data_IF_735263404212
#
_entry.id   IF_735263404212
#
_cell.length_a   1.000
_cell.length_b   1.000
_cell.length_c   1.000
_cell.angle_alpha   90.00
_cell.angle_beta   90.00
_cell.angle_gamma   90.00
#
_symmetry.space_group_name_H-M   'P 1'
#
loop_
_entity.id
_entity.type
_entity.pdbx_description
1 polymer ?
#
# COMPACT_ATOMS: atom_id res chain seq x y z
N UNK A 1 16.06 -11.29 48.68
CA UNK A 1 17.29 -10.63 48.55
C UNK A 1 17.45 -10.58 50.12
N UNK A 2 18.94 -11.31 50.88
CA UNK A 2 19.18 -11.56 51.77
C UNK A 2 19.83 -10.56 52.64
N UNK A 3 20.60 -9.44 52.03
CA UNK A 3 21.33 -8.41 52.13
C UNK A 3 20.98 -7.41 51.17
N UNK A 4 21.15 -5.88 52.26
CA UNK A 4 20.86 -4.74 51.91
C UNK A 4 21.78 -4.26 50.76
N UNK A 5 21.53 -3.34 49.76
CA UNK A 5 22.28 -3.38 48.49
C UNK A 5 23.17 -1.88 48.47
N UNK A 6 22.70 -1.43 49.80
CA UNK A 6 23.58 -0.23 50.21
C UNK A 6 24.35 -0.28 51.15
N UNK A 7 23.97 -1.22 52.53
CA UNK A 7 25.25 -1.50 53.32
C UNK A 7 25.40 -2.29 53.47
N UNK A 8 25.09 -4.01 52.76
CA UNK A 8 25.39 -5.12 53.22
C UNK A 8 24.81 -5.65 54.53
N UNK A 9 24.20 -5.27 54.89
CA UNK A 9 23.21 -5.93 56.57
C UNK A 9 22.24 -6.83 56.22
N UNK A 10 22.72 -8.06 56.72
CA UNK A 10 21.93 -9.01 56.68
C UNK A 10 20.16 -8.49 56.45
N UNK A 11 19.10 -9.09 56.00
CA UNK A 11 17.94 -8.85 55.86
C UNK A 11 17.46 -9.73 56.77
N UNK A 12 16.22 -9.26 57.45
CA UNK A 12 14.89 -10.53 58.13
C UNK A 12 13.75 -10.25 56.74
N UNK A 13 12.54 -10.68 57.66
CA UNK A 13 11.18 -11.11 56.88
C UNK A 13 11.25 -9.95 55.92
N UNK A 14 10.22 -9.80 54.55
CA UNK A 14 10.23 -8.92 53.90
C UNK A 14 9.12 -7.90 54.89
N UNK A 15 9.52 -6.41 55.21
CA UNK A 15 8.19 -5.86 55.77
C UNK A 15 7.00 -5.64 54.81
N UNK A 16 7.15 -5.38 53.25
CA UNK A 16 5.62 -5.42 52.81
C UNK A 16 5.87 -5.76 51.30
N UNK A 17 5.05 -6.92 51.34
CA UNK A 17 4.60 -7.72 49.62
C UNK A 17 3.75 -7.00 48.98
N UNK A 18 4.21 -6.77 47.40
CA UNK A 18 3.41 -6.05 46.90
C UNK A 18 3.29 -6.99 45.12
N UNK A 19 2.48 -6.86 44.61
CA UNK A 19 2.15 -7.84 43.53
C UNK A 19 2.36 -6.84 42.52
N UNK A 20 2.84 -7.19 41.56
CA UNK A 20 3.49 -6.59 40.40
C UNK A 20 3.26 -7.18 39.21
N UNK A 21 2.08 -6.96 38.10
CA UNK A 21 1.44 -7.66 37.06
C UNK A 21 2.84 -6.74 35.91
N UNK A 22 3.46 -7.37 35.15
CA UNK A 22 4.50 -7.17 34.26
C UNK A 22 3.45 -7.77 33.11
N UNK A 23 3.67 -7.36 32.14
CA UNK A 23 3.31 -7.59 30.12
C UNK A 23 4.53 -7.88 29.75
N UNK A 24 5.32 -8.63 29.16
CA UNK A 24 6.00 -9.02 28.22
C UNK A 24 5.92 -9.74 26.85
N UNK A 25 6.87 -9.24 25.92
CA UNK A 25 6.90 -9.86 24.62
C UNK A 25 7.23 -10.91 24.83
N UNK A 26 7.06 -12.87 24.01
CA UNK A 26 8.06 -13.59 23.62
C UNK A 26 8.61 -13.04 22.51
N UNK A 27 9.77 -13.09 22.73
CA UNK A 27 10.62 -12.99 21.48
C UNK A 27 10.13 -13.83 20.23
N UNK A 28 9.78 -12.97 18.86
CA UNK A 28 9.54 -13.42 17.99
C UNK A 28 10.48 -14.68 17.24
N UNK A 29 10.09 -15.70 17.06
CA UNK A 29 11.18 -17.00 16.44
C UNK A 29 11.32 -17.44 14.90
N UNK A 30 11.53 -17.97 14.64
CA UNK A 30 11.45 -18.53 13.01
C UNK A 30 11.92 -20.75 13.03
N UNK A 31 10.60 -21.26 12.50
CA UNK A 31 11.37 -22.25 12.19
C UNK A 31 11.57 -22.80 10.96
N UNK A 32 12.67 -23.67 10.69
CA UNK A 32 12.75 -24.06 9.27
C UNK A 32 12.44 -25.72 8.99
N UNK A 33 11.57 -25.56 8.64
CA UNK A 33 11.33 -27.14 8.22
C UNK A 33 11.74 -27.84 6.88
N UNK A 34 12.26 -29.12 6.74
CA UNK A 34 12.63 -30.03 5.65
C UNK A 34 11.61 -30.38 5.34
N UNK A 35 10.98 -30.37 4.49
CA UNK A 35 9.49 -31.20 3.53
C UNK A 35 9.99 -31.77 2.29
N UNK A 36 9.94 -33.37 2.41
CA UNK A 36 10.18 -34.11 1.47
C UNK A 36 8.69 -34.54 0.92
N UNK A 37 9.27 -33.81 -0.58
CA UNK A 37 7.85 -34.31 -1.31
C UNK A 37 8.72 -35.36 -2.44
N UNK A 38 7.65 -36.39 -2.19
CA UNK A 38 7.59 -37.69 -3.56
C UNK A 38 6.85 -37.06 -4.56
N UNK A 39 7.54 -37.42 -5.80
CA UNK A 39 6.95 -37.66 -7.43
C UNK A 39 6.60 -39.11 -7.88
N UNK A 40 5.45 -39.00 -8.45
CA UNK A 40 5.53 -40.04 -8.82
C UNK A 40 4.89 -40.24 -10.29
N UNK A 41 5.43 -40.90 -10.85
CA UNK A 41 4.75 -41.33 -12.66
C UNK A 41 3.99 -42.42 -12.25
N UNK A 42 2.12 -41.58 -12.37
CA UNK A 42 1.06 -42.06 -12.69
C UNK A 42 1.49 -42.76 -14.03
N UNK A 43 0.93 -43.82 -14.57
CA UNK A 43 0.89 -44.79 -16.04
C UNK A 43 -0.45 -44.51 -16.75
N UNK A 44 -1.50 -44.36 -15.43
CA UNK A 44 -2.53 -43.95 -16.05
C UNK A 44 -2.49 -42.74 -17.46
N UNK A 45 -2.67 -41.63 -16.30
CA UNK A 45 -2.89 -40.27 -16.79
C UNK A 45 -1.53 -39.82 -17.48
N UNK A 46 -0.31 -40.62 -17.55
CA UNK A 46 0.44 -39.98 -18.23
C UNK A 46 1.55 -39.01 -17.90
N UNK A 47 1.27 -39.12 -16.65
CA UNK A 47 2.20 -37.75 -15.86
C UNK A 47 2.66 -38.26 -14.62
N UNK A 48 3.77 -36.87 -14.11
CA UNK A 48 3.86 -37.23 -12.98
C UNK A 48 3.18 -36.20 -11.97
N UNK A 49 3.09 -36.76 -10.76
CA UNK A 49 1.78 -36.11 -9.83
C UNK A 49 2.92 -36.56 -8.45
N UNK A 50 2.35 -35.58 -7.07
CA UNK A 50 3.31 -35.02 -6.38
C UNK A 50 1.58 -35.14 -5.04
N UNK A 51 1.87 -35.02 -3.92
CA UNK A 51 1.16 -34.42 -2.88
C UNK A 51 1.47 -33.37 -2.79
N UNK A 52 0.16 -32.72 -2.34
CA UNK A 52 -0.24 -31.46 -1.85
C UNK A 52 0.16 -30.85 -0.30
N UNK A 53 0.73 -29.93 0.21
CA UNK A 53 0.82 -29.76 1.54
C UNK A 53 0.59 -28.25 1.68
N UNK A 54 -0.13 -28.00 3.03
CA UNK A 54 -0.96 -27.25 3.62
C UNK A 54 0.59 -26.31 4.02
N UNK A 55 1.45 -26.63 4.57
CA UNK A 55 2.69 -26.55 5.40
C UNK A 55 3.69 -25.63 4.15
N UNK A 56 3.56 -25.54 3.40
CA UNK A 56 4.63 -24.14 2.40
C UNK A 56 3.39 -24.49 1.32
N UNK A 57 3.81 -22.87 0.45
CA UNK A 57 3.57 -22.49 -0.06
C UNK A 57 3.66 -23.36 -1.94
N UNK A 58 2.83 -23.42 -2.64
CA UNK A 58 3.23 -24.34 -3.53
C UNK A 58 4.65 -23.44 -4.59
N UNK A 59 5.81 -24.16 -5.13
CA UNK A 59 6.76 -23.58 -5.24
C UNK A 59 7.54 -22.39 -4.94
N UNK A 60 7.16 -22.36 -3.45
CA UNK A 60 8.27 -21.45 -2.84
C UNK A 60 8.63 -21.74 -1.43
N UNK A 61 9.62 -21.37 -1.01
CA UNK A 61 10.75 -21.52 0.62
C UNK A 61 9.69 -20.96 1.47
N UNK A 62 8.42 -20.48 1.46
CA UNK A 62 8.37 -19.58 2.84
C UNK A 62 6.61 -20.48 3.05
N UNK A 63 6.46 -20.66 4.00
CA UNK A 63 5.26 -20.87 5.03
C UNK A 63 4.09 -20.37 5.11
N UNK A 64 3.14 -20.56 4.42
CA UNK A 64 1.68 -19.60 4.29
C UNK A 64 1.78 -18.73 6.08
N UNK A 65 2.07 -19.30 7.33
CA UNK A 65 2.40 -17.87 7.88
C UNK A 65 3.18 -16.97 7.75
N UNK A 66 4.88 -16.76 7.62
CA UNK A 66 5.48 -16.08 6.91
C UNK A 66 5.14 -15.31 6.06
N UNK A 67 4.24 -15.83 5.20
CA UNK A 67 3.49 -14.98 3.73
C UNK A 67 2.34 -14.27 4.06
N UNK A 68 1.89 -14.72 5.04
CA UNK A 68 0.76 -13.53 5.70
C UNK A 68 1.29 -12.50 6.33
N UNK A 69 2.09 -12.67 7.06
CA UNK A 69 3.16 -11.89 7.94
C UNK A 69 3.67 -10.72 6.47
N UNK A 70 4.44 -11.26 5.95
CA UNK A 70 4.96 -10.26 4.91
C UNK A 70 3.73 -9.48 4.19
N UNK A 71 2.51 -9.86 3.80
CA UNK A 71 1.23 -9.19 3.39
C UNK A 71 1.02 -8.12 3.92
N UNK A 72 0.76 -8.62 5.57
CA UNK A 72 -0.22 -7.69 6.83
C UNK A 72 1.30 -6.49 6.38
N UNK A 73 2.75 -6.45 6.49
CA UNK A 73 3.35 -5.44 7.00
C UNK A 73 3.30 -4.57 5.54
N UNK A 74 3.03 -5.20 4.36
CA UNK A 74 2.73 -4.44 3.16
C UNK A 74 1.36 -3.66 3.26
N UNK A 75 0.67 -4.01 3.76
CA UNK A 75 -0.83 -3.83 3.84
C UNK A 75 -0.80 -2.18 5.00
N UNK A 76 0.21 -2.66 5.77
CA UNK A 76 0.16 -1.42 6.65
C UNK A 76 1.02 -0.57 6.18
N UNK A 77 1.20 -0.71 4.70
CA UNK A 77 1.92 0.72 4.36
C UNK A 77 3.51 0.70 4.13
N UNK A 78 4.00 -0.24 5.03
CA UNK A 78 5.55 -0.51 4.79
C UNK A 78 6.50 -0.78 3.25
N UNK A 79 7.25 -0.01 2.81
CA UNK A 79 7.71 -0.50 1.54
C UNK A 79 8.86 -1.54 1.89
N UNK A 80 8.89 -2.32 0.63
CA UNK A 80 9.30 -3.79 0.57
C UNK A 80 11.00 -3.97 1.24
N UNK A 81 11.79 -2.78 1.04
CA UNK A 81 12.61 -3.18 1.52
C UNK A 81 12.26 -3.22 3.40
N UNK A 82 12.07 -2.02 3.92
CA UNK A 82 11.15 -2.13 4.83
C UNK A 82 10.92 -3.00 6.04
N UNK A 83 10.05 -4.34 4.92
CA UNK A 83 9.49 -5.27 5.16
C UNK A 83 10.56 -5.81 5.28
N UNK A 84 11.81 -6.21 4.36
CA UNK A 84 12.89 -6.99 4.49
C UNK A 84 14.03 -6.75 6.04
N UNK A 85 14.18 -5.35 5.93
CA UNK A 85 14.74 -5.01 7.71
C UNK A 85 13.96 -5.34 8.95
N UNK A 86 12.49 -5.39 8.88
CA UNK A 86 11.99 -5.75 9.81
C UNK A 86 11.81 -6.88 9.84
N UNK A 87 11.67 -8.00 8.98
CA UNK A 87 12.06 -9.51 9.14
C UNK A 87 13.62 -9.78 9.63
N UNK A 88 14.42 -9.22 9.08
CA UNK A 88 15.85 -9.68 9.30
C UNK A 88 15.82 -9.04 10.80
N UNK A 89 15.21 -7.88 11.68
CA UNK A 89 15.38 -7.42 13.00
C UNK A 89 14.96 -8.86 13.43
N UNK A 90 13.51 -9.14 13.34
CA UNK A 90 12.41 -9.17 14.23
C UNK A 90 12.61 -10.87 14.64
N UNK A 91 13.15 -11.66 13.58
CA UNK A 91 13.24 -12.84 13.42
C UNK A 91 14.67 -13.44 12.85
N UNK A 92 15.76 -13.02 12.69
CA UNK A 92 16.79 -13.01 12.39
C UNK A 92 16.53 -13.83 10.41
N UNK A 93 15.84 -13.39 9.81
CA UNK A 93 15.27 -13.98 8.79
C UNK A 93 15.54 -12.95 7.33
N UNK A 94 16.61 -13.44 6.45
CA UNK A 94 17.10 -12.71 5.44
C UNK A 94 16.33 -13.64 4.44
N UNK A 95 15.40 -12.07 3.89
CA UNK A 95 14.88 -12.53 2.63
C UNK A 95 15.56 -11.93 1.58
N UNK A 96 15.13 -12.01 0.24
CA UNK A 96 15.49 -10.81 -0.40
C UNK A 96 14.17 -9.90 -1.22
N UNK A 97 14.55 -8.97 -1.14
CA UNK A 97 13.68 -7.88 -2.16
C UNK A 97 12.55 -8.52 -3.45
N UNK A 98 13.31 -9.08 -3.90
CA UNK A 98 12.67 -9.60 -5.35
C UNK A 98 11.75 -11.17 -4.68
N UNK A 99 11.87 -11.79 -3.46
CA UNK A 99 11.37 -12.61 -3.41
C UNK A 99 10.12 -12.24 -2.62
N UNK A 100 9.82 -11.13 -1.68
CA UNK A 100 9.11 -10.52 -0.96
C UNK A 100 8.36 -9.72 -2.57
N UNK A 101 8.41 -9.49 -3.02
CA UNK A 101 7.68 -8.74 -4.04
C UNK A 101 6.96 -9.47 -5.28
N UNK A 102 7.78 -11.06 -5.66
CA UNK A 102 6.93 -12.03 -6.26
C UNK A 102 5.78 -12.18 -5.23
N UNK A 103 5.97 -12.54 -3.85
CA UNK A 103 4.93 -13.00 -3.11
C UNK A 103 3.65 -11.86 -3.00
N UNK A 104 3.90 -10.54 -2.79
CA UNK A 104 3.15 -9.68 -3.11
C UNK A 104 2.23 -9.99 -4.12
N UNK A 105 2.95 -10.54 -5.20
CA UNK A 105 2.16 -10.14 -6.47
C UNK A 105 1.04 -11.34 -6.32
N UNK A 106 1.94 -12.60 -6.41
CA UNK A 106 1.14 -14.33 -6.37
C UNK A 106 0.11 -13.94 -5.26
N UNK A 107 0.11 -12.99 -4.40
CA UNK A 107 -1.12 -12.97 -3.46
C UNK A 107 -2.26 -11.36 -3.24
N UNK A 108 -1.82 -10.64 -4.31
CA UNK A 108 -2.50 -9.96 -5.46
C UNK A 108 -3.34 -10.96 -6.36
N UNK A 109 -2.90 -11.36 -6.78
CA UNK A 109 -3.56 -12.39 -7.93
C UNK A 109 -4.51 -13.62 -7.15
N UNK A 110 -4.11 -13.93 -5.94
CA UNK A 110 -5.22 -15.01 -5.66
C UNK A 110 -6.40 -14.14 -5.11
N UNK A 111 -6.02 -12.62 -4.62
CA UNK A 111 -7.09 -12.05 -3.92
C UNK A 111 -7.89 -11.75 -5.64
N UNK A 112 -7.58 -11.77 -6.29
CA UNK A 112 -8.52 -11.16 -7.77
C UNK A 112 -9.96 -11.49 -7.38
N UNK A 113 -10.90 -12.87 -7.05
CA UNK A 113 -12.06 -12.70 -7.15
C UNK A 113 -12.65 -12.07 -6.11
N UNK A 114 -12.04 -11.42 -5.01
CA UNK A 114 -12.43 -10.71 -3.75
C UNK A 114 -12.49 -8.91 -4.24
N UNK A 115 -11.57 -9.01 -5.06
CA UNK A 115 -11.42 -7.95 -5.89
C UNK A 115 -12.58 -7.19 -6.49
N UNK A 116 -13.02 -8.27 -7.63
CA UNK A 116 -14.27 -8.13 -8.36
C UNK A 116 -15.32 -8.10 -7.90
N UNK A 117 -15.44 -8.52 -6.57
CA UNK A 117 -16.32 -9.02 -4.88
C UNK A 117 -16.50 -7.41 -4.65
N UNK A 118 -15.75 -6.88 -4.79
CA UNK A 118 -15.46 -5.78 -4.00
C UNK A 118 -16.46 -4.39 -4.67
N UNK A 119 -16.08 -4.49 -6.40
CA UNK A 119 -16.39 -3.84 -7.42
C UNK A 119 -17.98 -3.89 -7.20
N UNK A 120 -18.06 -5.09 -7.59
CA UNK A 120 -19.92 -5.28 -7.95
C UNK A 120 -20.71 -5.15 -6.76
N UNK A 121 -20.12 -5.12 -5.15
CA UNK A 121 -20.33 -4.03 -4.48
C UNK A 121 -20.49 -2.74 -4.56
N UNK A 122 -19.43 -2.03 -5.00
CA UNK A 122 -19.60 -0.56 -5.44
C UNK A 122 -20.95 -0.36 -6.22
N UNK A 123 -21.00 -1.39 -7.35
CA UNK A 123 -21.77 -0.94 -8.70
C UNK A 123 -23.44 -1.10 -7.79
N UNK A 124 -23.45 -1.55 -7.35
CA UNK A 124 -25.05 -1.86 -6.24
C UNK A 124 -24.95 -0.75 -5.74
N UNK A 125 -24.48 -0.02 -5.00
CA UNK A 125 -24.34 0.71 -3.82
C UNK A 125 -25.40 2.00 -4.55
N UNK A 126 -25.96 2.68 -3.52
CA UNK A 126 -26.92 3.34 -4.19
C UNK A 126 -26.35 5.04 -3.88
N UNK A 127 -25.16 5.03 -3.51
CA UNK A 127 -24.37 6.42 -3.48
C UNK A 127 -22.62 5.62 -3.84
N UNK A 128 -22.09 6.52 -4.06
CA UNK A 128 -20.66 6.16 -4.81
C UNK A 128 -20.16 7.74 -4.61
N UNK A 129 -18.66 7.73 -3.96
CA UNK A 129 -18.32 9.28 -4.03
C UNK A 129 -16.49 8.82 -5.02
N UNK A 130 -16.35 9.12 -5.92
CA UNK A 130 -15.38 8.89 -6.81
C UNK A 130 -14.55 10.08 -6.80
N UNK A 131 -12.91 9.61 -6.49
CA UNK A 131 -12.20 10.72 -6.31
C UNK A 131 -10.68 10.24 -6.97
N UNK A 132 -10.28 11.18 -7.68
CA UNK A 132 -8.80 10.57 -8.48
C UNK A 132 -7.30 11.41 -7.39
N UNK A 133 -6.45 10.81 -7.39
CA UNK A 133 -5.41 11.56 -7.04
C UNK A 133 -3.53 10.61 -8.42
N UNK A 134 -3.05 11.70 -8.17
CA UNK A 134 -1.76 11.70 -9.32
C UNK A 134 -0.84 11.22 -8.42
N UNK A 135 0.08 10.20 -9.29
CA UNK A 135 0.71 9.67 -8.15
C UNK A 135 2.12 9.06 -9.33
N UNK A 136 3.08 8.77 -9.17
CA UNK A 136 4.38 8.65 -10.25
C UNK A 136 4.47 7.26 -10.16
N UNK A 137 4.53 6.26 -11.88
CA UNK A 137 5.24 5.07 -11.64
C UNK A 137 6.05 5.10 -12.42
N UNK A 138 7.22 4.42 -12.24
CA UNK A 138 8.21 4.14 -12.89
C UNK A 138 8.36 5.58 -13.89
N UNK A 139 8.74 6.59 -12.92
CA UNK A 139 8.97 7.62 -13.57
C UNK A 139 7.40 8.70 -14.79
N UNK A 140 7.06 7.94 -14.92
CA UNK A 140 5.31 8.63 -15.58
C UNK A 140 4.06 8.64 -14.61
N UNK A 141 3.30 9.97 -15.01
CA UNK A 141 2.21 10.10 -14.19
C UNK A 141 1.25 9.26 -14.34
N UNK A 142 0.30 8.28 -13.25
CA UNK A 142 0.05 7.86 -12.97
C UNK A 142 -1.26 8.39 -12.59
N UNK A 143 -2.81 8.11 -12.24
CA UNK A 143 -3.54 8.33 -11.67
C UNK A 143 -4.68 7.23 -10.63
N UNK A 144 -4.17 6.94 -9.58
CA UNK A 144 -5.18 6.39 -8.02
C UNK A 144 -6.86 6.72 -8.28
N UNK A 145 -7.38 6.22 -8.58
CA UNK A 145 -9.00 6.51 -8.53
C UNK A 145 -9.31 5.40 -7.64
N UNK A 146 -10.52 6.20 -6.19
CA UNK A 146 -11.08 5.89 -5.92
C UNK A 146 -12.99 5.67 -5.60
N UNK A 147 -13.33 4.62 -5.59
CA UNK A 147 -15.03 4.60 -5.74
C UNK A 147 -15.26 4.47 -4.55
N UNK A 148 -15.42 5.16 -3.81
CA UNK A 148 -16.06 4.78 -2.44
C UNK A 148 -17.38 4.80 -2.17
N UNK A 149 -18.26 3.54 -1.78
CA UNK A 149 -19.15 3.58 -0.90
C UNK A 149 -19.15 3.41 -0.15
N UNK A 150 -20.81 3.11 0.83
CA UNK A 150 -20.92 2.99 2.28
C UNK A 150 -20.04 1.93 3.09
N UNK A 151 -20.12 0.69 2.08
CA UNK A 151 -19.81 -0.31 3.13
C UNK A 151 -18.31 -0.99 1.95
N UNK A 152 -18.09 -0.41 1.00
CA UNK A 152 -17.35 -0.99 0.04
C UNK A 152 -16.09 0.38 -0.92
N UNK A 153 -15.03 -0.11 -1.07
CA UNK A 153 -14.02 0.67 -1.85
C UNK A 153 -13.42 0.27 -2.98
N UNK A 154 -13.69 0.33 -4.12
CA UNK A 154 -12.80 -0.14 -5.11
C UNK A 154 -12.04 0.95 -5.45
N UNK A 155 -10.62 0.61 -6.55
CA UNK A 155 -9.47 1.28 -6.63
C UNK A 155 -8.97 0.62 -8.21
N UNK A 156 -8.40 1.85 -8.66
CA UNK A 156 -8.10 1.55 -9.73
C UNK A 156 -6.80 2.58 -10.28
N UNK A 157 -5.81 1.92 -10.93
CA UNK A 157 -4.89 2.78 -11.60
C UNK A 157 -4.73 2.79 -12.49
N UNK A 158 -4.74 3.79 -13.52
CA UNK A 158 -4.88 4.22 -14.78
C UNK A 158 -3.64 5.33 -14.93
N UNK A 159 -3.33 4.97 -16.05
CA UNK A 159 -2.21 6.26 -16.96
C UNK A 159 -3.15 7.73 -17.28
N UNK A 160 -4.44 7.31 -17.10
CA UNK A 160 -5.60 8.44 -17.60
C UNK A 160 -6.36 8.93 -16.87
N UNK A 161 -6.31 10.28 -17.03
CA UNK A 161 -7.32 10.75 -15.92
C UNK A 161 -8.76 10.77 -17.10
N UNK A 162 -9.21 10.11 -17.65
CA UNK A 162 -9.84 10.26 -18.50
C UNK A 162 -11.45 9.84 -18.18
N UNK A 163 -12.37 10.19 -18.39
CA UNK A 163 -13.92 9.90 -18.41
C UNK A 163 -13.89 7.89 -18.72
N UNK A 164 -13.30 7.48 -19.87
CA UNK A 164 -12.83 6.42 -20.23
C UNK A 164 -12.79 5.49 -18.70
N UNK A 165 -12.04 6.02 -18.06
CA UNK A 165 -11.74 4.94 -16.28
C UNK A 165 -13.27 4.98 -15.29
N UNK A 166 -14.22 6.32 -15.49
CA UNK A 166 -15.79 6.24 -15.05
C UNK A 166 -16.34 5.70 -15.70
N UNK A 167 -16.14 5.62 -17.08
CA UNK A 167 -17.22 4.45 -17.91
C UNK A 167 -16.69 3.12 -17.70
N UNK A 168 -15.21 2.66 -17.59
CA UNK A 168 -15.13 1.06 -17.42
C UNK A 168 -15.17 0.66 -16.34
N UNK A 169 -15.35 1.63 -14.93
CA UNK A 169 -15.53 1.06 -13.58
C UNK A 169 -16.99 1.40 -13.07
N UNK A 170 -17.55 2.54 -13.40
CA UNK A 170 -18.91 2.86 -13.13
C UNK A 170 -20.48 2.22 -14.35
N UNK A 171 -19.67 2.47 -15.22
CA UNK A 171 -21.10 2.25 -16.53
C UNK A 171 -21.52 3.82 -16.55
N UNK A 172 -21.91 3.60 -18.02
CA UNK A 172 -22.89 4.51 -18.10
C UNK A 172 -24.25 5.05 -17.52
N UNK A 173 -24.62 3.75 -17.26
CA UNK A 173 -26.24 3.33 -16.66
C UNK A 173 -26.34 2.84 -15.29
N UNK A 174 -24.77 3.25 -14.57
CA UNK A 174 -24.73 3.37 -12.83
C UNK A 174 -26.10 3.64 -12.13
N UNK A 175 -26.90 3.17 -11.73
CA UNK A 175 -28.25 3.32 -11.11
C UNK A 175 -28.08 4.47 -9.87
N UNK A 176 -27.00 4.08 -9.33
CA UNK A 176 -26.20 5.11 -7.99
C UNK A 176 -26.30 6.74 -8.09
N UNK A 177 -26.29 7.54 -7.29
CA UNK A 177 -26.36 8.49 -7.38
C UNK A 177 -24.80 9.07 -6.92
N UNK A 178 -24.02 9.10 -7.77
CA UNK A 178 -22.42 9.98 -7.95
C UNK A 178 -22.52 11.37 -7.24
N UNK A 179 -21.47 11.45 -6.29
CA UNK A 179 -20.97 12.63 -6.08
C UNK A 179 -19.42 12.50 -5.55
N UNK A 180 -19.27 14.31 -6.82
CA UNK A 180 -17.89 14.19 -7.22
C UNK A 180 -17.67 15.51 -6.72
N UNK A 181 -16.48 16.00 -7.16
CA UNK A 181 -15.84 17.29 -7.72
C UNK A 181 -16.52 17.68 -8.73
N UNK A 182 -16.49 19.06 -9.30
CA UNK A 182 -16.94 19.34 -10.54
C UNK A 182 -16.31 19.29 -11.62
N UNK A 183 -15.53 17.97 -12.11
CA UNK A 183 -14.43 17.90 -13.06
C UNK A 183 -15.40 17.47 -14.15
N UNK A 184 -15.79 17.52 -15.53
CA UNK A 184 -16.52 17.06 -16.58
C UNK A 184 -16.34 16.36 -16.85
N UNK A 185 -15.22 15.20 -16.62
CA UNK A 185 -14.86 13.03 -17.12
C UNK A 185 -16.33 12.70 -16.35
N UNK A 186 -17.06 12.98 -15.28
CA UNK A 186 -18.31 12.57 -14.79
C UNK A 186 -19.34 13.10 -15.42
N UNK A 187 -19.18 13.63 -16.67
CA UNK A 187 -20.28 13.78 -17.34
C UNK A 187 -21.46 12.79 -18.16
N UNK A 188 -20.08 12.11 -18.66
CA UNK A 188 -20.41 10.68 -19.15
C UNK A 188 -21.35 9.86 -18.60
N UNK A 189 -21.87 10.02 -17.22
CA UNK A 189 -22.53 9.07 -16.27
C UNK A 189 -24.16 9.96 -16.75
N UNK A 190 -25.32 9.16 -17.08
CA UNK A 190 -26.74 9.55 -17.22
C UNK A 190 -27.38 9.54 -15.80
N UNK A 191 -26.96 9.19 -14.46
CA UNK A 191 -27.38 8.72 -13.67
C UNK A 191 -27.61 10.03 -12.71
N UNK A 192 -27.70 9.82 -11.28
CA UNK A 192 -28.15 11.35 -10.79
C UNK A 192 -26.84 11.21 -10.55
N UNK A 193 -26.07 12.90 -10.37
CA UNK A 193 -24.86 13.59 -9.88
C UNK A 193 -25.37 14.42 -8.57
N UNK A 194 -24.44 14.66 -7.69
CA UNK A 194 -24.29 15.64 -6.85
C UNK A 194 -22.94 16.27 -6.84
N UNK A 195 -22.39 17.00 -6.45
CA UNK A 195 -21.42 18.06 -6.18
C UNK A 195 -21.15 17.64 -4.90
N UNK A 196 -19.59 17.71 -4.78
CA UNK A 196 -19.05 17.73 -3.35
C UNK A 196 -19.11 18.83 -2.64
N UNK A 197 -19.41 19.11 -1.70
CA UNK A 197 -19.81 20.29 -0.30
C UNK A 197 -18.60 20.99 -0.50
N UNK A 198 -17.87 19.82 -0.08
CA UNK A 198 -16.33 20.02 0.15
C UNK A 198 -15.45 21.14 -0.57
N UNK A 199 -15.50 20.50 -2.02
CA UNK A 199 -14.93 21.20 -3.72
C UNK A 199 -15.17 22.37 -3.87
N UNK A 200 -16.90 22.76 -3.54
CA UNK A 200 -17.56 23.54 -3.96
C UNK A 200 -17.13 24.69 -2.84
N UNK A 201 -16.76 24.47 -1.84
CA UNK A 201 -16.60 25.47 -0.53
C UNK A 201 -15.02 26.03 -0.76
N UNK A 202 -14.46 25.03 -1.72
CA UNK A 202 -12.96 25.82 -1.52
C UNK A 202 -13.12 26.70 -2.85
N UNK A 203 -13.51 26.71 -3.52
CA UNK A 203 -14.05 27.80 -4.71
C UNK A 203 -14.36 28.55 -3.85
N UNK A 204 -15.53 28.25 -3.52
CA UNK A 204 -16.30 30.13 -2.72
C UNK A 204 -15.48 30.48 -1.68
N UNK A 205 -14.52 30.14 -0.95
CA UNK A 205 -13.78 30.59 -0.19
C UNK A 205 -12.70 31.13 -1.40
N UNK A 206 -12.34 30.87 -2.16
CA UNK A 206 -11.40 31.47 -3.36
C UNK A 206 -11.66 32.59 -3.91
N UNK A 207 -13.17 32.87 -3.78
CA UNK A 207 -13.85 33.60 -4.36
C UNK A 207 -13.85 34.77 -3.02
N UNK A 208 -14.03 34.56 -2.17
CA UNK A 208 -14.43 35.59 -0.88
C UNK A 208 -12.61 36.32 -0.28
N UNK A 209 -11.89 35.41 -0.71
CA UNK A 209 -10.36 35.72 -1.04
C UNK A 209 -10.47 37.20 -1.16
N UNK A 210 -10.42 38.53 -0.89
CA UNK A 210 -9.82 39.91 -1.65
C UNK A 210 -8.92 39.67 -2.13
N UNK A 211 -9.14 39.98 -3.93
CA UNK A 211 -7.93 40.41 -4.76
C UNK A 211 -6.77 41.55 -4.14
N UNK A 212 -5.92 40.99 -3.06
CA UNK A 212 -4.98 42.23 -2.57
C UNK A 212 -4.37 41.55 -1.67
N UNK A 213 -3.76 40.23 -1.80
CA UNK A 213 -2.54 39.98 -1.11
C UNK A 213 -1.77 39.36 -2.06
N UNK A 214 -1.38 39.87 -3.03
CA UNK A 214 0.20 39.68 -3.97
C UNK A 214 1.13 39.66 -2.53
N UNK A 215 1.19 38.00 -2.07
CA UNK A 215 2.56 38.07 -1.84
C UNK A 215 4.07 38.55 -2.69
N UNK A 216 4.51 38.90 -2.32
CA UNK A 216 5.78 39.93 -3.10
C UNK A 216 6.59 38.70 -3.89
N UNK A 217 6.82 39.31 -5.00
CA UNK A 217 7.38 38.17 -6.20
C UNK A 217 8.81 37.81 -5.05
N UNK A 218 9.09 37.03 -5.46
CA UNK A 218 11.01 36.29 -5.13
C UNK A 218 11.35 36.45 -6.65
N UNK A 219 12.17 37.32 -7.29
CA UNK A 219 13.03 37.63 -8.15
C UNK A 219 12.74 36.78 -9.19
N UNK A 220 12.55 36.74 -10.49
CA UNK A 220 13.54 36.47 -11.43
C UNK A 220 15.01 36.29 -11.37
N UNK A 221 15.88 35.75 -11.54
CA UNK A 221 17.40 35.01 -11.45
C UNK A 221 17.64 35.17 -12.95
N UNK A 222 18.08 36.74 -13.18
CA UNK A 222 18.39 36.81 -14.74
C UNK A 222 19.56 35.74 -14.51
N UNK A 223 19.38 34.68 -15.83
CA UNK A 223 20.78 33.91 -16.26
C UNK A 223 21.53 35.07 -17.37
N UNK A 224 22.59 35.65 -16.54
CA UNK A 224 23.18 36.23 -17.21
C UNK A 224 24.18 34.68 -18.32
N UNK A 225 23.96 34.97 -19.20
CA UNK A 225 25.08 34.55 -20.36
C UNK A 225 26.67 34.89 -20.21
N UNK A 226 27.09 34.12 -19.27
CA UNK A 226 28.75 34.05 -19.46
C UNK A 226 29.01 33.37 -20.92
N UNK A 227 29.69 34.07 -21.65
CA UNK A 227 30.64 33.88 -22.82
C UNK A 227 32.13 33.66 -22.51
N UNK A 228 32.46 32.58 -22.57
CA UNK A 228 33.57 32.14 -21.56
C UNK A 228 34.28 32.11 -23.50
N UNK A 229 35.63 32.49 -23.35
CA UNK A 229 36.88 32.80 -24.77
C UNK A 229 36.77 31.35 -25.07
N UNK A 230 37.18 31.42 -26.38
CA UNK A 230 37.75 30.48 -27.13
C UNK A 230 38.78 29.59 -27.34
N UNK A 231 39.50 28.38 -26.91
CA UNK A 231 40.72 27.98 -27.53
C UNK A 231 40.76 27.38 -28.56
N UNK A 232 41.99 28.11 -29.35
CA UNK A 232 42.38 27.86 -30.30
C UNK A 232 42.66 26.29 -30.44
N UNK A 233 42.77 25.80 -31.76
CA UNK A 233 42.95 24.20 -32.11
C UNK A 233 44.26 24.63 -32.90
N UNK A 234 45.00 24.12 -32.04
CA UNK A 234 46.64 23.54 -32.59
C UNK A 234 46.32 22.19 -33.64
N UNK A 235 46.85 22.53 -35.16
CA UNK A 235 47.18 21.30 -35.65
C UNK A 235 48.70 20.56 -35.67
N UNK A 236 48.25 19.28 -35.71
CA UNK A 236 49.79 18.91 -36.34
C UNK A 236 49.34 17.08 -36.45
#
# INVERSE_FOLDING_TARGET
MDRCPDCGHPLGDPAHTYERIVTELIPAYRWVRKILVHRYWCSHCHRVVQASTDRALPDRQFGPRLASTLVLLSMMGLPVRRIQETVATMVGLEVSVGAIQVLLEASAESLGPDYEAIHREVLRAHLVQPDETSMRVGGANWWAWSFAAELAAHYELDPSRGQDVVMRVLGADFHGTVVSDDWCGYNVLRGKRGVCWIHSNRHLKRWRSPAGSSRGGRGASRHRSISGPGIPRSGS
#
